data_IF_947159496441
#
_entry.id   IF_947159496441
#
_cell.length_a   1.000
_cell.length_b   1.000
_cell.length_c   1.000
_cell.angle_alpha   90.00
_cell.angle_beta   90.00
_cell.angle_gamma   90.00
#
_symmetry.space_group_name_H-M   'P 1'
#
loop_
_entity.id
_entity.type
_entity.pdbx_description
1 polymer ?
#
# COMPACT_ATOMS: atom_id res chain seq x y z
N UNK A 1 10.05 1.63 -12.62
CA UNK A 1 9.11 1.05 -12.76
C UNK A 1 8.61 -0.03 -11.97
N UNK A 2 7.42 -0.49 -11.84
CA UNK A 2 6.95 -1.85 -10.64
C UNK A 2 6.93 -2.90 -11.61
N UNK A 3 8.23 -3.39 -11.65
CA UNK A 3 8.03 -4.59 -13.01
C UNK A 3 6.48 -5.53 -12.84
N UNK A 4 6.03 -5.74 -11.77
CA UNK A 4 5.16 -6.93 -12.04
C UNK A 4 4.09 -6.10 -12.20
N UNK A 5 3.79 -4.95 -12.28
CA UNK A 5 2.36 -3.98 -13.19
C UNK A 5 2.37 -4.77 -14.37
N UNK A 6 3.51 -5.26 -15.08
CA UNK A 6 3.80 -5.27 -16.56
C UNK A 6 3.29 -7.01 -17.08
N UNK A 7 3.32 -7.88 -15.77
CA UNK A 7 3.34 -9.06 -16.08
C UNK A 7 2.17 -9.80 -16.02
N UNK A 8 1.65 -10.30 -17.18
CA UNK A 8 0.09 -11.10 -16.69
C UNK A 8 -0.47 -11.23 -15.62
N UNK A 9 -1.37 -11.11 -15.91
CA UNK A 9 -2.71 -11.32 -14.76
C UNK A 9 -3.03 -12.97 -14.47
N UNK A 10 -2.80 -13.25 -12.91
CA UNK A 10 -3.34 -14.89 -12.68
C UNK A 10 -4.57 -14.36 -11.99
N UNK A 11 -5.17 -15.39 -11.56
CA UNK A 11 -6.66 -15.07 -11.12
C UNK A 11 -6.82 -15.00 -9.56
N UNK A 12 -5.54 -15.04 -8.88
CA UNK A 12 -5.08 -14.35 -7.32
C UNK A 12 -5.01 -12.41 -7.30
N UNK A 13 -4.41 -12.45 -8.53
CA UNK A 13 -3.77 -11.26 -8.56
C UNK A 13 -4.85 -9.92 -8.97
N UNK A 14 -6.17 -10.54 -9.17
CA UNK A 14 -7.75 -10.02 -8.95
C UNK A 14 -7.99 -9.46 -7.54
N UNK A 15 -7.66 -7.84 -7.00
CA UNK A 15 -8.46 -7.95 -5.90
C UNK A 15 -9.82 -8.34 -5.41
N UNK A 16 -9.78 -9.24 -4.60
CA UNK A 16 -11.42 -9.81 -4.46
C UNK A 16 -12.73 -8.80 -4.30
N UNK A 17 -12.80 -7.44 -4.93
CA UNK A 17 -14.01 -7.16 -4.76
C UNK A 17 -15.26 -7.41 -4.78
N UNK A 18 -15.98 -8.48 -3.89
CA UNK A 18 -17.32 -8.65 -3.74
C UNK A 18 -17.74 -7.84 -2.32
N UNK A 19 -18.05 -6.45 -2.21
CA UNK A 19 -18.82 -5.67 -1.62
C UNK A 19 -19.81 -5.74 -1.89
N UNK A 20 -21.07 -5.85 -1.87
CA UNK A 20 -22.79 -5.30 -2.24
C UNK A 20 -23.10 -4.34 -1.66
N UNK A 21 -23.37 -3.00 -2.48
CA UNK A 21 -24.03 -2.45 -1.84
C UNK A 21 -23.38 -0.58 -1.69
N UNK A 22 -23.70 0.36 -2.02
CA UNK A 22 -23.42 1.50 -1.93
C UNK A 22 -22.73 2.37 -1.11
N UNK A 23 -21.65 2.53 -1.92
CA UNK A 23 -21.05 3.44 -1.64
C UNK A 23 -19.52 3.24 -2.23
N UNK A 24 -18.49 3.74 -3.01
CA UNK A 24 -17.41 3.28 -3.65
C UNK A 24 -17.05 5.34 -2.61
N UNK A 25 -16.34 5.19 -1.82
CA UNK A 25 -15.07 5.70 -1.73
C UNK A 25 -13.83 5.83 -1.16
N UNK A 26 -12.84 5.16 -2.00
CA UNK A 26 -11.63 4.87 -1.06
C UNK A 26 -11.13 6.29 -0.38
N UNK A 27 -11.74 6.54 1.08
CA UNK A 27 -11.48 7.78 1.42
C UNK A 27 -10.14 7.18 1.92
N UNK A 28 -9.38 7.87 1.55
CA UNK A 28 -7.68 7.98 1.98
C UNK A 28 -8.44 8.92 3.71
N UNK A 29 -7.95 8.53 4.93
CA UNK A 29 -8.22 9.24 5.72
C UNK A 29 -6.39 9.81 6.30
N UNK A 30 -6.02 10.17 5.57
CA UNK A 30 -4.73 10.66 6.18
C UNK A 30 -4.53 12.32 6.55
N UNK A 31 -4.82 12.53 8.03
CA UNK A 31 -4.66 13.86 8.67
C UNK A 31 -3.99 14.63 7.90
N UNK A 32 -4.20 15.71 6.92
CA UNK A 32 -3.76 16.90 6.70
C UNK A 32 -2.65 17.24 5.51
N UNK A 33 -3.18 15.82 3.82
CA UNK A 33 -2.66 16.21 2.98
C UNK A 33 -3.79 16.42 1.90
N UNK A 34 -3.36 16.81 1.05
CA UNK A 34 -4.66 17.56 -0.54
C UNK A 34 -5.42 15.80 -0.91
N UNK A 35 -6.70 15.70 -0.98
CA UNK A 35 -6.94 14.13 -1.63
C UNK A 35 -7.37 14.50 -3.05
N UNK A 36 -6.63 13.69 -3.73
CA UNK A 36 -6.96 13.13 -4.97
C UNK A 36 -7.68 12.36 -4.90
N UNK A 37 -9.11 12.61 -5.69
CA UNK A 37 -10.22 11.82 -5.74
C UNK A 37 -9.72 10.52 -6.85
N UNK A 38 -9.01 9.53 -6.18
CA UNK A 38 -8.96 8.73 -7.49
C UNK A 38 -10.30 7.86 -7.36
N UNK A 39 -11.00 8.36 -9.12
CA UNK A 39 -12.18 7.62 -9.76
C UNK A 39 -12.25 6.12 -9.67
N UNK A 40 -11.71 5.30 -9.00
CA UNK A 40 -11.52 3.98 -8.39
C UNK A 40 -10.32 3.31 -9.55
N UNK A 41 -10.01 2.54 -8.00
CA UNK A 41 -9.36 1.56 -9.00
C UNK A 41 -9.59 0.61 -10.06
N UNK A 42 -8.63 0.34 -11.05
CA UNK A 42 -8.18 -0.26 -12.26
C UNK A 42 -8.76 -2.02 -11.73
N UNK A 43 -9.85 -2.79 -11.15
CA UNK A 43 -9.32 -3.99 -10.74
C UNK A 43 -8.74 -5.13 -12.10
N UNK A 44 -8.84 -4.39 -13.52
CA UNK A 44 -7.80 -5.52 -14.09
C UNK A 44 -6.13 -5.25 -13.95
N UNK A 45 -5.62 -4.35 -13.24
CA UNK A 45 -4.46 -4.02 -13.16
C UNK A 45 -4.52 -4.09 -11.72
N UNK A 46 -4.77 -5.17 -11.29
CA UNK A 46 -4.29 -5.18 -9.66
C UNK A 46 -3.39 -6.62 -9.94
N UNK A 47 -2.62 -6.55 -9.14
CA UNK A 47 -1.61 -7.35 -9.16
C UNK A 47 -1.39 -8.20 -7.38
N UNK A 48 -1.52 -9.49 -6.97
CA UNK A 48 -1.06 -9.69 -5.53
C UNK A 48 0.20 -9.86 -5.81
N UNK A 49 0.76 -9.32 -4.77
CA UNK A 49 1.76 -9.39 -4.26
C UNK A 49 2.34 -10.08 -3.00
N UNK A 50 1.93 -10.64 -1.86
CA UNK A 50 2.38 -11.22 -0.73
C UNK A 50 0.73 -11.46 0.41
N UNK A 51 0.96 -12.35 1.32
CA UNK A 51 -0.06 -12.01 2.29
C UNK A 51 0.77 -12.32 3.48
N UNK A 52 0.66 -11.07 4.72
CA UNK A 52 1.28 -11.06 6.05
C UNK A 52 -0.12 -10.83 7.03
N UNK A 53 -0.03 -11.55 8.67
CA UNK A 53 -0.56 -11.86 9.50
C UNK A 53 -1.97 -11.58 9.25
N UNK A 54 -2.66 -12.16 8.38
CA UNK A 54 -4.23 -11.64 7.89
C UNK A 54 -4.51 -11.04 7.25
N UNK A 55 -3.53 -10.11 6.71
CA UNK A 55 -3.70 -8.54 5.28
C UNK A 55 -3.20 -9.18 3.92
N UNK A 56 -3.53 -9.02 2.79
CA UNK A 56 -3.25 -9.37 1.75
C UNK A 56 -2.81 -8.54 1.11
N UNK A 57 -1.44 -8.23 0.75
CA UNK A 57 -1.30 -7.20 0.04
C UNK A 57 -1.09 -6.96 -2.12
N UNK A 58 -1.92 -6.23 -2.32
CA UNK A 58 -1.99 -5.60 -3.76
C UNK A 58 -1.50 -4.46 -4.18
N UNK A 59 -0.75 -4.68 -5.23
CA UNK A 59 -0.84 -3.50 -6.18
C UNK A 59 -1.89 -3.04 -7.18
N UNK A 60 -2.19 -2.13 -7.88
CA UNK A 60 -2.86 -1.60 -8.92
C UNK A 60 -2.94 -0.13 -9.57
N UNK A 61 -3.16 -0.18 -10.34
CA UNK A 61 -3.77 1.55 -11.14
C UNK A 61 -4.87 2.10 -10.78
N UNK A 62 -4.81 3.64 -10.83
CA UNK A 62 -5.92 4.07 -10.30
C UNK A 62 -5.35 5.39 -10.89
N UNK A 63 -6.68 5.59 -11.78
CA UNK A 63 -6.96 7.15 -12.39
C UNK A 63 -7.61 8.22 -11.62
N UNK A 64 -7.57 9.75 -12.01
CA UNK A 64 -8.12 10.46 -11.58
C UNK A 64 -8.95 11.07 -12.36
N UNK A 65 -10.30 12.01 -11.78
CA UNK A 65 -10.92 12.18 -13.04
C UNK A 65 -10.91 12.98 -13.92
N UNK A 66 -9.16 13.30 -14.12
CA UNK A 66 -8.32 14.03 -15.35
C UNK A 66 -7.69 12.62 -16.15
N UNK A 67 -7.80 11.62 -15.60
CA UNK A 67 -7.48 10.27 -16.52
C UNK A 67 -5.86 10.36 -15.97
N UNK A 68 -5.41 10.79 -14.76
CA UNK A 68 -4.22 10.69 -14.48
C UNK A 68 -4.00 9.28 -13.57
N UNK A 69 -2.67 8.48 -14.24
CA UNK A 69 -2.69 7.22 -13.67
C UNK A 69 -1.60 6.82 -12.35
N UNK A 70 -1.82 6.87 -11.39
CA UNK A 70 -1.37 6.19 -10.30
C UNK A 70 -1.14 5.55 -9.73
N UNK A 71 0.01 4.45 -9.27
CA UNK A 71 -0.11 3.40 -8.48
C UNK A 71 -0.51 3.22 -7.27
N UNK A 72 -1.41 2.16 -6.98
CA UNK A 72 -2.04 2.18 -5.27
C UNK A 72 -1.44 0.59 -4.71
N UNK A 73 -0.81 0.84 -3.40
CA UNK A 73 -0.58 -0.19 -2.83
C UNK A 73 -1.94 -0.63 -2.19
N UNK A 74 -2.18 -1.37 -1.87
CA UNK A 74 -3.71 -1.85 -1.00
C UNK A 74 -3.48 -2.87 0.45
N UNK A 75 -3.65 -2.83 1.31
CA UNK A 75 -3.93 -3.63 1.84
C UNK A 75 -5.44 -3.94 2.81
N UNK A 76 -5.42 -5.60 2.25
CA UNK A 76 -7.30 -6.22 2.54
C UNK A 76 -6.81 -7.13 3.70
N UNK A 77 -7.65 -6.67 4.40
CA UNK A 77 -7.03 -7.08 6.23
C UNK A 77 -8.57 -7.80 6.05
N UNK A 78 -8.58 -9.39 6.42
CA UNK A 78 -10.04 -10.28 6.78
C UNK A 78 -10.16 -9.53 8.08
N UNK A 79 -9.63 -8.52 8.86
CA UNK A 79 -9.51 -8.36 10.31
C UNK A 79 -10.42 -6.87 10.53
N UNK A 80 -10.56 -6.16 9.38
CA UNK A 80 -11.47 -5.18 8.97
C UNK A 80 -12.09 -5.02 7.99
N UNK A 81 -13.32 -3.98 8.19
CA UNK A 81 -14.35 -4.22 7.52
C UNK A 81 -13.92 -3.26 6.50
N UNK A 82 -12.83 -2.31 6.74
CA UNK A 82 -12.23 -1.90 5.43
C UNK A 82 -10.65 -1.69 5.18
N UNK A 83 -10.54 -1.59 3.60
CA UNK A 83 -8.64 -1.99 2.96
C UNK A 83 -8.27 -0.87 3.63
N UNK A 84 -7.39 -0.58 3.68
CA UNK A 84 -6.30 0.54 4.00
C UNK A 84 -5.63 0.59 1.99
N UNK A 85 -5.42 2.06 1.96
CA UNK A 85 -4.59 2.26 0.44
C UNK A 85 -3.82 3.32 0.72
N UNK A 86 -2.53 3.59 0.03
CA UNK A 86 -1.92 4.08 -0.49
C UNK A 86 -1.65 4.55 -1.95
N UNK A 87 -1.76 5.67 -2.20
CA UNK A 87 -1.63 5.90 -4.02
C UNK A 87 -0.94 6.93 -4.08
N UNK A 88 -0.17 7.12 -5.33
CA UNK A 88 1.17 8.04 -6.26
C UNK A 88 1.78 7.74 -6.81
N UNK A 89 2.70 8.58 -6.93
CA UNK A 89 3.63 8.23 -8.25
C UNK A 89 5.53 7.53 -7.56
N UNK A 90 4.68 5.80 -7.88
CA UNK A 90 6.15 5.31 -7.71
C UNK A 90 6.89 5.27 -8.81
N UNK A 91 6.80 5.63 -9.61
CA UNK A 91 7.40 5.21 -10.91
C UNK A 91 8.41 5.71 -10.87
N UNK A 92 8.48 7.46 -10.29
CA UNK A 92 9.56 8.06 -10.44
C UNK A 92 10.74 7.32 -9.58
N UNK A 93 10.64 7.18 -8.36
CA UNK A 93 11.14 6.46 -7.95
C UNK A 93 11.59 7.22 -6.67
N UNK A 94 11.13 8.06 -6.47
CA UNK A 94 11.36 9.02 -5.33
C UNK A 94 11.28 9.28 -4.14
N UNK A 95 9.97 8.99 -3.99
CA UNK A 95 8.96 7.91 -2.78
C UNK A 95 8.20 6.51 -2.62
N UNK A 96 8.35 5.97 -1.47
CA UNK A 96 7.62 5.00 -1.18
C UNK A 96 6.31 5.44 -1.11
N UNK A 97 5.16 4.34 -1.03
CA UNK A 97 3.94 4.29 -0.80
C UNK A 97 3.76 3.47 0.48
N UNK A 98 3.43 3.98 1.31
CA UNK A 98 3.41 3.60 3.06
C UNK A 98 2.00 2.85 3.39
N UNK A 99 1.68 2.07 3.87
CA UNK A 99 0.69 1.79 4.32
C UNK A 99 0.72 1.04 5.78
N UNK A 100 0.42 1.43 6.75
CA UNK A 100 0.43 1.36 7.93
C UNK A 100 -0.75 -0.05 8.81
N UNK A 101 -0.21 -0.94 9.10
CA UNK A 101 -1.55 -2.38 9.69
C UNK A 101 -0.97 -1.98 11.14
N UNK A 102 -1.76 -2.73 12.28
CA UNK A 102 -1.57 -3.03 13.34
C UNK A 102 -0.24 -3.88 13.82
N UNK A 103 0.59 -3.17 14.00
CA UNK A 103 1.93 -3.19 14.07
C UNK A 103 3.43 -3.57 12.98
N UNK A 104 2.85 -3.20 11.78
CA UNK A 104 3.95 -3.19 10.97
C UNK A 104 3.76 -1.99 9.78
N UNK A 105 4.59 -1.53 9.08
CA UNK A 105 4.22 -0.42 8.15
C UNK A 105 4.98 -1.50 6.86
N UNK A 106 4.17 -1.15 5.91
CA UNK A 106 4.91 -1.88 4.34
C UNK A 106 4.84 -0.41 3.51
N UNK A 107 6.07 -0.74 2.99
CA UNK A 107 6.39 0.26 1.69
C UNK A 107 6.64 -0.07 0.20
N UNK A 108 5.89 0.17 -0.58
CA UNK A 108 5.81 -0.34 -1.93
C UNK A 108 6.74 0.77 -2.50
N UNK A 109 8.03 0.15 -2.88
CA UNK A 109 9.14 1.27 -3.95
C UNK A 109 9.00 1.12 -5.44
N UNK A 110 9.77 1.48 -6.49
CA UNK A 110 10.03 1.54 -7.57
C UNK A 110 11.38 0.46 -7.61
N UNK A 111 11.41 -0.76 -8.92
CA UNK A 111 12.59 -1.23 -8.75
C UNK A 111 13.99 -0.84 -8.87
N UNK A 112 14.14 0.74 -9.33
CA UNK A 112 15.56 1.17 -9.45
C UNK A 112 15.38 2.26 -8.35
N UNK A 113 14.83 1.99 -7.10
CA UNK A 113 14.45 2.84 -5.63
C UNK A 113 16.01 2.21 -4.75
N UNK A 114 16.51 3.11 -4.34
CA UNK A 114 17.47 2.66 -3.23
C UNK A 114 17.13 2.42 -2.01
N UNK A 115 17.37 1.22 -1.97
CA UNK A 115 16.90 0.54 -0.40
C UNK A 115 18.00 0.53 0.70
N UNK A 116 19.29 0.72 0.56
CA UNK A 116 20.35 1.08 1.77
C UNK A 116 19.68 1.42 2.86
N UNK A 117 19.04 3.08 2.32
CA UNK A 117 18.57 3.60 4.08
C UNK A 117 17.27 3.23 4.57
N UNK A 118 16.79 1.91 4.00
CA UNK A 118 15.08 1.14 4.33
C UNK A 118 16.02 0.19 5.08
N UNK A 119 17.15 -1.01 4.45
CA UNK A 119 17.66 -2.02 5.16
C UNK A 119 18.72 -1.36 6.53
N UNK A 120 19.14 -0.25 6.45
CA UNK A 120 19.73 0.37 7.31
C UNK A 120 19.69 0.96 9.07
N UNK A 121 17.82 1.06 8.34
CA UNK A 121 16.71 1.31 8.78
C UNK A 121 16.08 -0.14 9.59
N UNK A 122 16.53 -1.18 9.00
CA UNK A 122 15.64 -2.45 9.93
C UNK A 122 14.45 -2.63 9.49
N UNK A 123 14.62 -2.18 8.05
CA UNK A 123 13.44 -2.59 6.89
C UNK A 123 13.76 -3.73 6.57
N UNK A 124 13.09 -4.98 5.75
CA UNK A 124 13.09 -5.64 4.72
C UNK A 124 12.13 -6.33 3.84
N UNK A 125 13.04 -6.89 2.70
CA UNK A 125 11.90 -7.21 1.44
C UNK A 125 11.42 -8.25 1.96
N UNK A 126 9.80 -7.83 1.69
CA UNK A 126 8.52 -9.55 1.96
C UNK A 126 8.52 -9.43 0.84
N UNK A 127 8.48 -8.92 -0.24
CA UNK A 127 8.56 -9.19 -1.71
C UNK A 127 8.82 -8.11 -3.00
N UNK A 128 9.34 -8.69 -4.20
CA UNK A 128 9.79 -7.69 -4.79
C UNK A 128 9.07 -6.64 -4.79
N UNK A 129 9.96 -5.52 -4.43
CA UNK A 129 9.11 -3.99 -4.44
C UNK A 129 8.41 -3.38 -3.30
N UNK A 130 7.97 -4.70 -2.12
CA UNK A 130 7.40 -4.46 -1.31
C UNK A 130 8.04 -4.43 0.11
N UNK A 131 8.46 -3.59 1.18
CA UNK A 131 9.33 -3.78 2.28
C UNK A 131 8.65 -3.68 3.31
N UNK A 132 9.28 -4.53 4.75
CA UNK A 132 8.10 -4.29 5.54
C UNK A 132 9.21 -3.82 6.48
N UNK A 133 8.05 -3.03 7.60
CA UNK A 133 8.82 -2.33 9.05
C UNK A 133 7.98 -2.88 10.13
N UNK A 134 8.66 -4.13 11.10
CA UNK A 134 7.93 -3.83 12.36
C UNK A 134 8.27 -2.89 13.70
N UNK A 135 9.02 -2.00 13.01
CA UNK A 135 9.15 -1.26 14.43
C UNK A 135 8.24 -0.27 14.55
N UNK A 136 7.54 -0.22 13.72
CA UNK A 136 6.34 0.79 14.55
C UNK A 136 5.56 0.44 15.30
N UNK A 137 5.53 -0.86 16.03
CA UNK A 137 4.97 -1.27 17.54
C UNK A 137 5.77 -0.21 18.55
N UNK A 138 7.16 0.03 18.68
CA UNK A 138 8.00 0.23 19.16
C UNK A 138 7.98 1.89 20.02
N UNK A 139 7.38 3.00 18.51
CA UNK A 139 7.17 4.05 18.89
C UNK A 139 6.01 3.99 19.71
N UNK A 140 4.83 3.73 19.64
CA UNK A 140 3.10 4.10 20.37
C UNK A 140 3.68 3.70 21.87
N UNK A 141 4.00 2.79 22.15
CA UNK A 141 4.97 2.41 23.39
C UNK A 141 5.81 2.66 24.27
N UNK A 142 6.99 3.52 23.27
CA UNK A 142 7.50 4.34 23.89
C UNK A 142 7.28 5.76 24.47
N UNK A 143 6.21 6.70 23.73
CA UNK A 143 5.47 7.45 24.07
C UNK A 143 4.92 7.58 25.15
N UNK A 144 4.29 6.21 25.32
CA UNK A 144 3.48 6.19 27.01
C UNK A 144 4.47 5.98 27.69
N UNK A 145 5.68 6.03 28.08
CA UNK A 145 6.56 5.91 28.98
C UNK A 145 7.11 7.01 29.63
N UNK A 146 6.98 7.84 28.98
CA UNK A 146 7.68 9.53 29.28
C UNK A 146 7.44 10.39 30.34
N UNK A 147 6.39 10.09 30.94
CA UNK A 147 5.63 10.88 32.20
C UNK A 147 5.61 10.43 33.50
N UNK A 148 6.34 10.02 34.43
CA UNK A 148 6.93 9.67 35.95
C UNK A 148 8.00 10.49 36.44
#
# INVERSE_FOLDING_TARGET
MIALLDQPQKQLDVLPLYRPSDSSPYVVVTRKTLQVQTAGLDPKSTRFLTGLAGTDFFVGLAHDDRGIETICLIADSARRADSDSACGGVRAGILPLTVTEEGYDVALVADAYDTTGMEASGWFELHPNLWLDLTSVSAELRGASSER
#
